data_IF_464852533193
#
_entry.id   IF_464852533193
#
_cell.length_a   1.000
_cell.length_b   1.000
_cell.length_c   1.000
_cell.angle_alpha   90.00
_cell.angle_beta   90.00
_cell.angle_gamma   90.00
#
_symmetry.space_group_name_H-M   'P 1'
#
loop_
_entity.id
_entity.type
_entity.pdbx_description
1 polymer ?
#
# COMPACT_ATOMS: atom_id res chain seq x y z
N UNK A 1 -11.17 -2.37 5.41
CA UNK A 1 -11.76 -1.78 6.48
C UNK A 1 -13.08 -1.09 6.00
N UNK A 2 -13.79 -0.22 6.96
CA UNK A 2 -14.65 0.88 6.72
C UNK A 2 -14.04 1.87 7.05
N UNK A 3 -13.83 3.25 6.34
CA UNK A 3 -12.91 4.22 6.50
C UNK A 3 -12.94 5.01 8.11
N UNK A 4 -12.06 5.06 8.37
CA UNK A 4 -12.05 5.87 9.53
C UNK A 4 -11.96 7.15 9.56
N UNK A 5 -12.89 7.72 10.15
CA UNK A 5 -13.06 9.61 9.58
C UNK A 5 -11.59 10.48 10.74
N UNK A 6 -11.37 9.58 11.80
CA UNK A 6 -10.12 9.94 12.24
C UNK A 6 -8.88 10.07 11.90
N UNK A 7 -8.45 8.78 10.76
CA UNK A 7 -7.62 9.00 9.87
C UNK A 7 -7.37 9.39 8.98
N UNK A 8 -8.94 9.59 8.28
CA UNK A 8 -9.12 10.59 7.10
C UNK A 8 -8.92 11.92 7.14
N UNK A 9 -9.68 12.33 8.09
CA UNK A 9 -9.86 13.42 8.36
C UNK A 9 -8.83 14.43 9.07
N UNK A 10 -8.17 13.70 9.38
CA UNK A 10 -6.55 14.45 9.94
C UNK A 10 -4.99 13.47 9.26
N UNK A 11 -5.37 13.55 7.81
CA UNK A 11 -4.57 12.95 6.98
C UNK A 11 -3.77 14.59 6.79
N UNK A 12 -4.08 15.65 6.69
CA UNK A 12 -4.29 16.73 6.44
C UNK A 12 -2.90 17.07 7.28
N UNK A 13 -3.47 16.81 8.75
CA UNK A 13 -2.76 17.41 10.06
C UNK A 13 -1.83 16.43 10.21
N UNK A 14 -1.49 15.27 9.49
CA UNK A 14 -0.16 14.27 9.50
C UNK A 14 0.73 14.45 8.78
N UNK A 15 0.47 15.40 7.46
CA UNK A 15 0.81 15.62 6.41
C UNK A 15 1.07 17.32 5.95
N UNK A 16 2.16 17.77 7.19
CA UNK A 16 1.79 19.14 7.40
C UNK A 16 2.50 19.65 5.63
N UNK A 17 3.10 18.63 4.96
CA UNK A 17 3.86 19.23 3.48
C UNK A 17 2.72 18.96 2.32
N UNK A 18 1.24 18.29 3.06
CA UNK A 18 0.83 18.09 2.28
C UNK A 18 0.70 16.55 1.75
N UNK A 19 -0.28 15.49 0.96
CA UNK A 19 -0.21 14.32 0.75
C UNK A 19 0.24 14.64 -0.80
N UNK A 20 1.68 13.91 -0.88
CA UNK A 20 2.24 13.79 -2.34
C UNK A 20 1.32 13.58 -2.87
N UNK A 21 2.35 15.03 -4.06
CA UNK A 21 1.84 15.35 -5.63
C UNK A 21 2.56 14.44 -6.30
N UNK A 22 1.40 13.56 -7.55
CA UNK A 22 2.25 12.89 -8.55
C UNK A 22 3.02 11.41 -8.02
N UNK A 23 2.15 11.01 -7.11
CA UNK A 23 2.17 9.58 -6.89
C UNK A 23 2.08 8.90 -7.83
N UNK A 24 1.86 8.78 -8.88
CA UNK A 24 1.42 7.68 -10.38
C UNK A 24 2.67 8.02 -10.84
N UNK A 25 3.83 9.18 -10.77
CA UNK A 25 4.59 9.34 -11.45
C UNK A 25 5.46 8.99 -10.71
N UNK A 26 6.29 8.91 -10.00
CA UNK A 26 7.11 8.21 -8.62
C UNK A 26 6.97 7.29 -8.74
N UNK A 27 5.58 6.34 -8.54
CA UNK A 27 5.56 4.89 -8.89
C UNK A 27 6.27 4.39 -9.91
N UNK A 28 5.47 5.08 -11.45
CA UNK A 28 6.04 4.83 -12.60
C UNK A 28 7.61 4.70 -12.78
N UNK A 29 8.35 5.64 -11.85
CA UNK A 29 9.69 5.63 -11.59
C UNK A 29 10.55 4.95 -11.08
N UNK A 30 10.47 4.49 -9.85
CA UNK A 30 10.59 3.76 -8.56
C UNK A 30 10.39 2.58 -8.81
N UNK A 31 9.46 1.75 -9.05
CA UNK A 31 8.89 0.81 -8.67
C UNK A 31 9.50 -0.83 -9.80
N UNK A 32 9.05 -1.72 -8.89
CA UNK A 32 7.59 -1.94 -8.79
C UNK A 32 7.94 -1.77 -6.86
N UNK A 33 6.94 -1.58 -6.27
CA UNK A 33 6.99 -1.68 -4.86
C UNK A 33 6.46 -3.18 -4.22
N UNK A 34 7.06 -3.09 -3.18
CA UNK A 34 6.42 -4.72 -2.22
C UNK A 34 6.21 -4.14 -0.66
N UNK A 35 5.17 -4.57 -0.52
CA UNK A 35 4.13 -4.36 0.92
C UNK A 35 5.66 -4.65 2.21
N UNK A 36 6.19 -4.05 2.93
CA UNK A 36 6.70 -4.79 4.29
C UNK A 36 5.70 -4.32 5.12
N UNK A 37 4.50 -5.12 5.58
CA UNK A 37 3.14 -4.71 6.71
C UNK A 37 2.14 -4.75 5.46
N UNK A 38 0.60 -5.40 5.58
CA UNK A 38 -0.29 -4.91 5.61
C UNK A 38 -1.38 -5.62 7.10
N UNK A 39 -2.44 -5.11 7.43
CA UNK A 39 -3.07 -5.08 8.64
C UNK A 39 -4.04 -5.76 8.55
N UNK A 40 -4.29 -6.92 7.88
CA UNK A 40 -5.58 -7.59 7.91
C UNK A 40 -4.76 -9.21 7.27
N UNK A 41 -5.61 -9.94 8.22
CA UNK A 41 -5.13 -11.66 8.00
C UNK A 41 -5.77 -11.74 6.77
N UNK A 42 -7.26 -11.50 6.25
CA UNK A 42 -7.99 -11.37 4.76
C UNK A 42 -7.23 -10.98 3.44
N UNK A 43 -6.43 -9.81 4.30
CA UNK A 43 -5.34 -9.28 2.74
C UNK A 43 -4.19 -10.13 2.24
N UNK A 44 -3.99 -11.01 3.06
CA UNK A 44 -2.87 -11.38 3.05
C UNK A 44 -3.37 -13.70 2.63
N UNK A 45 -4.47 -13.66 3.01
CA UNK A 45 -4.84 -14.88 3.06
C UNK A 45 -5.98 -15.35 1.69
N UNK A 46 -5.76 -16.17 0.47
CA UNK A 46 -6.40 -16.39 -0.47
C UNK A 46 -6.12 -18.00 -0.60
N UNK A 47 -7.16 -18.40 -0.47
CA UNK A 47 -8.13 -20.09 -1.02
C UNK A 47 -6.90 -20.89 0.31
N UNK A 48 -7.18 -20.29 1.98
CA UNK A 48 -6.47 -20.78 2.89
C UNK A 48 -4.99 -20.87 2.62
N UNK A 49 -4.09 -20.15 1.23
CA UNK A 49 -2.95 -19.64 1.57
C UNK A 49 -2.35 -18.55 1.73
N UNK A 50 -1.37 -18.24 2.83
CA UNK A 50 -0.99 -16.91 2.87
C UNK A 50 0.36 -16.50 1.99
N UNK A 51 -0.28 -15.17 1.52
CA UNK A 51 0.86 -14.26 1.30
C UNK A 51 2.10 -13.99 1.55
N UNK A 52 3.52 -14.77 0.94
CA UNK A 52 4.80 -14.54 1.51
C UNK A 52 5.17 -12.81 1.06
N UNK A 53 4.65 -12.28 -0.17
CA UNK A 53 4.91 -10.75 -0.47
C UNK A 53 3.53 -10.33 -1.26
N UNK A 54 2.96 -9.35 -0.93
CA UNK A 54 2.10 -8.93 -1.79
C UNK A 54 2.61 -7.37 -2.33
N UNK A 55 3.10 -7.31 -3.60
CA UNK A 55 3.56 -5.98 -4.53
C UNK A 55 2.92 -5.87 -5.28
N UNK A 56 3.07 -4.53 -5.70
CA UNK A 56 2.31 -3.83 -7.32
C UNK A 56 3.04 -3.03 -8.00
N UNK A 57 2.61 -2.80 -9.20
CA UNK A 57 3.08 -2.01 -10.20
C UNK A 57 2.16 -1.40 -11.19
N UNK A 58 2.91 -0.26 -11.26
CA UNK A 58 1.60 0.47 -12.21
C UNK A 58 2.30 0.14 -13.27
N UNK A 59 0.94 0.06 -14.67
CA UNK A 59 1.59 0.08 -16.02
C UNK A 59 1.34 1.13 -16.43
N UNK A 60 2.46 1.37 -17.84
CA UNK A 60 3.10 2.17 -18.73
C UNK A 60 2.36 3.63 -18.99
N UNK A 61 0.93 3.17 -19.10
CA UNK A 61 -0.14 4.33 -19.31
C UNK A 61 -0.82 4.96 -18.15
N UNK A 62 -0.04 4.32 -16.87
CA UNK A 62 -0.49 4.64 -15.45
C UNK A 62 -2.02 4.92 -15.31
N UNK A 63 -2.49 3.89 -15.81
CA UNK A 63 -4.34 3.88 -16.21
C UNK A 63 -4.67 2.67 -15.15
N UNK A 64 -3.65 2.14 -14.95
CA UNK A 64 -3.70 0.61 -14.03
C UNK A 64 -2.61 0.02 -13.27
N UNK A 65 -2.82 -0.41 -11.85
CA UNK A 65 -1.63 -1.06 -11.14
C UNK A 65 -2.31 -2.53 -10.98
N UNK A 66 -1.40 -3.81 -11.32
CA UNK A 66 -1.06 -4.66 -11.10
C UNK A 66 -0.66 -5.12 -9.86
N UNK A 67 -1.68 -5.74 -8.92
CA UNK A 67 -1.21 -6.03 -7.47
C UNK A 67 -0.88 -7.42 -7.59
N UNK A 68 0.11 -8.26 -7.22
CA UNK A 68 0.60 -9.32 -7.10
C UNK A 68 0.79 -9.72 -6.08
N UNK A 69 -0.49 -11.15 -5.45
CA UNK A 69 0.26 -11.68 -4.09
C UNK A 69 1.43 -12.80 -4.58
N UNK A 70 2.04 -13.11 -4.07
CA UNK A 70 3.06 -14.02 -3.76
C UNK A 70 2.95 -15.19 -2.86
N UNK A 71 2.24 -16.31 -3.30
CA UNK A 71 2.37 -17.52 -2.47
C UNK A 71 3.32 -18.34 -2.45
N UNK A 72 2.99 -19.74 -1.52
CA UNK A 72 4.23 -21.04 -1.70
C UNK A 72 3.36 -21.55 -3.18
N UNK A 73 2.33 -21.76 -3.24
CA UNK A 73 2.12 -22.50 -4.49
C UNK A 73 2.10 -21.55 -6.03
N UNK A 74 2.16 -19.95 -5.91
CA UNK A 74 2.65 -19.64 -7.08
C UNK A 74 1.81 -18.03 -6.34
N UNK A 75 1.73 -17.25 -8.18
CA UNK A 75 1.49 -15.71 -7.87
C UNK A 75 0.24 -15.54 -8.36
N UNK A 76 -0.49 -14.92 -7.65
CA UNK A 76 -1.94 -14.53 -8.27
C UNK A 76 -2.03 -12.75 -8.32
N UNK A 77 -1.89 -12.46 -9.37
CA UNK A 77 -1.96 -10.91 -10.38
C UNK A 77 -3.63 -11.00 -10.47
N UNK A 78 -3.62 -9.35 -9.94
CA UNK A 78 -4.90 -8.50 -10.02
C UNK A 78 -5.11 -7.12 -10.62
N UNK A 79 -5.24 -6.94 -11.65
CA UNK A 79 -5.14 -5.76 -12.05
C UNK A 79 -6.42 -4.70 -11.56
N UNK A 80 -6.18 -3.63 -11.73
CA UNK A 80 -7.29 -2.55 -10.73
C UNK A 80 -7.11 -1.19 -11.65
N UNK A 81 -8.42 -0.73 -12.07
CA UNK A 81 -7.99 0.67 -12.55
C UNK A 81 -7.39 1.64 -11.62
N UNK A 82 -6.74 3.01 -12.16
CA UNK A 82 -6.19 3.87 -10.94
C UNK A 82 -5.89 5.16 -11.47
N UNK A 83 -6.68 6.43 -10.65
CA UNK A 83 -6.72 7.70 -10.85
C UNK A 83 -6.22 8.42 -9.71
N UNK A 84 -5.11 9.05 -9.68
CA UNK A 84 -5.17 10.14 -8.87
C UNK A 84 -5.72 11.26 -8.41
N UNK A 85 -6.54 11.85 -7.08
CA UNK A 85 -7.43 12.64 -6.55
C UNK A 85 -7.03 12.61 -5.66
N UNK A 86 -6.20 13.82 -4.75
CA UNK A 86 -6.15 14.08 -3.46
C UNK A 86 -5.37 13.37 -2.59
N UNK A 87 -4.25 12.59 -3.29
CA UNK A 87 -3.85 11.48 -2.37
C UNK A 87 -4.12 10.20 -2.92
N UNK A 88 -5.00 9.59 -3.20
CA UNK A 88 -5.39 8.53 -2.92
C UNK A 88 -5.31 7.72 -4.31
N UNK A 89 -4.97 6.39 -4.37
CA UNK A 89 -5.60 5.49 -5.82
C UNK A 89 -6.70 5.03 -5.19
N UNK A 90 -7.75 4.87 -5.58
CA UNK A 90 -8.90 4.08 -6.01
C UNK A 90 -8.68 2.88 -6.72
N UNK A 91 -9.23 2.19 -6.52
CA UNK A 91 -9.47 0.03 -7.15
C UNK A 91 -10.61 0.42 -7.28
N UNK A 92 -10.46 -0.30 -8.42
CA UNK A 92 -12.26 -1.52 -8.99
C UNK A 92 -11.30 -2.56 -9.57
N UNK A 93 -12.01 -3.49 -8.71
CA UNK A 93 -11.61 -5.03 -8.93
C UNK A 93 -12.60 -4.99 -10.44
N UNK A 94 -12.31 -6.19 -11.71
CA UNK A 94 -13.36 -6.42 -12.62
C UNK A 94 -15.10 -6.91 -12.29
N UNK A 95 -15.02 -6.87 -11.08
CA UNK A 95 -16.27 -7.43 -10.57
C UNK A 95 -16.69 -6.62 -10.08
N UNK A 96 -16.21 -5.40 -9.85
CA UNK A 96 -17.03 -4.37 -8.61
C UNK A 96 -17.54 -2.84 -9.50
N UNK A 97 -18.75 -2.87 -8.82
CA UNK A 97 -19.78 -1.63 -10.11
C UNK A 97 -19.55 -0.43 -9.45
N UNK A 98 -18.84 -0.31 -8.45
CA UNK A 98 -18.20 1.09 -7.85
C UNK A 98 -16.35 0.60 -7.57
N UNK A 99 -15.24 1.63 -7.35
CA UNK A 99 -14.80 1.46 -6.41
C UNK A 99 -14.77 1.18 -5.13
N UNK A 100 -14.06 -0.27 -4.67
CA UNK A 100 -14.89 -0.81 -3.86
C UNK A 100 -13.83 -0.28 -2.27
N UNK A 101 -12.65 -0.23 -2.78
CA UNK A 101 -11.17 -0.25 -1.87
C UNK A 101 -10.45 1.61 -2.37
N UNK A 102 -9.95 2.34 -1.48
CA UNK A 102 -9.38 3.46 -1.74
C UNK A 102 -8.45 2.87 -1.00
N UNK A 103 -6.80 3.26 -1.53
CA UNK A 103 -5.89 3.04 -0.45
C UNK A 103 -5.04 4.68 -0.39
N UNK A 104 -4.80 5.56 0.74
CA UNK A 104 -4.36 6.68 0.90
C UNK A 104 -2.59 6.58 0.67
N UNK A 105 -1.96 7.34 0.48
CA UNK A 105 -0.75 7.64 0.27
C UNK A 105 -0.26 8.86 1.48
N UNK A 106 0.08 7.90 2.93
CA UNK A 106 -0.06 9.05 4.45
C UNK A 106 1.60 9.50 3.92
N UNK A 107 2.52 8.94 3.50
CA UNK A 107 4.08 9.29 3.07
C UNK A 107 4.31 8.41 2.12
N UNK A 108 5.18 9.38 1.42
CA UNK A 108 5.79 8.61 0.67
C UNK A 108 7.20 9.07 0.38
N UNK A 109 8.37 8.90 0.36
CA UNK A 109 9.67 9.17 0.85
C UNK A 109 10.81 8.43 0.42
N UNK A 110 11.99 8.57 -0.10
CA UNK A 110 12.92 7.68 -0.71
C UNK A 110 12.61 6.51 -1.09
N UNK A 111 11.68 6.11 -2.30
CA UNK A 111 11.36 5.05 -2.20
C UNK A 111 10.33 4.20 -1.39
N UNK A 112 9.57 4.76 -0.35
CA UNK A 112 8.95 4.08 0.71
C UNK A 112 7.57 4.61 0.47
N UNK A 113 6.18 4.26 0.87
CA UNK A 113 5.24 4.74 0.97
C UNK A 113 4.49 4.14 2.03
N UNK A 114 4.09 5.01 3.05
CA UNK A 114 3.40 4.86 4.01
C UNK A 114 1.62 4.56 3.13
N UNK A 115 0.86 3.25 3.71
CA UNK A 115 -0.43 3.23 3.21
C UNK A 115 -1.48 3.21 4.11
N UNK A 116 -2.97 3.61 3.86
CA UNK A 116 -4.00 3.20 4.22
C UNK A 116 -5.25 2.74 3.91
N UNK A 117 -5.35 1.46 3.92
CA UNK A 117 -6.64 0.65 2.62
C UNK A 117 -8.11 0.77 3.34
N UNK A 118 -8.86 1.72 2.49
CA UNK A 118 -10.32 1.15 3.56
C UNK A 118 -11.05 1.09 2.18
N UNK A 119 -12.31 1.08 2.30
CA UNK A 119 -13.53 1.00 1.68
C UNK A 119 -14.73 1.81 2.38
N UNK A 120 -15.55 2.31 2.35
CA UNK A 120 -16.79 3.21 2.48
C UNK A 120 -18.02 2.43 3.37
N UNK A 121 -18.39 1.06 2.02
CA UNK A 121 -19.47 0.20 2.56
C UNK A 121 -18.59 -1.31 3.07
N UNK A 122 -17.87 -1.38 3.57
CA UNK A 122 -17.27 -2.08 4.11
C UNK A 122 -17.44 -2.90 5.72
N UNK A 123 -18.18 -3.70 6.12
CA UNK A 123 -18.42 -4.01 7.79
C UNK A 123 -17.06 -4.25 8.44
N UNK A 124 -16.10 -4.58 7.63
CA UNK A 124 -14.62 -5.04 8.89
C UNK A 124 -14.02 -3.03 9.67
N UNK A 125 -13.88 -3.71 10.66
CA UNK A 125 -13.41 -2.66 11.66
C UNK A 125 -11.95 -2.63 12.02
N UNK A 126 -11.06 -3.41 11.53
CA UNK A 126 -9.83 -3.27 11.68
C UNK A 126 -9.33 -2.24 10.76
N UNK A 127 -8.52 -1.47 11.34
CA UNK A 127 -7.27 -0.93 10.63
C UNK A 127 -6.30 -1.30 9.38
N UNK A 128 -6.24 -0.70 8.27
CA UNK A 128 -5.55 -1.60 7.20
C UNK A 128 -4.22 -0.61 6.25
N UNK A 129 -3.50 -0.44 7.55
CA UNK A 129 -2.31 0.45 7.17
C UNK A 129 -1.14 -0.93 6.73
N UNK A 130 -0.21 -0.29 6.13
CA UNK A 130 1.22 -0.81 5.39
C UNK A 130 2.48 -0.26 4.94
N UNK A 131 3.18 -0.77 5.00
CA UNK A 131 4.77 0.14 4.53
C UNK A 131 4.64 -0.31 3.11
N UNK A 132 4.59 0.15 1.90
CA UNK A 132 5.06 -0.40 0.84
C UNK A 132 6.84 0.24 0.39
N UNK A 133 7.73 -0.07 0.03
CA UNK A 133 8.96 -0.09 -0.64
C UNK A 133 9.60 -0.37 -2.02
N UNK A 134 9.88 0.57 -2.44
CA UNK A 134 10.66 0.41 -3.77
C UNK A 134 11.38 -0.51 -4.13
N UNK A 135 11.55 -1.92 -4.99
CA UNK A 135 12.42 -2.33 -4.57
C UNK A 135 13.45 -2.65 -5.73
N UNK A 136 13.63 -1.57 -6.21
CA UNK A 136 15.00 -1.16 -6.71
C UNK A 136 15.60 -0.09 -6.11
N UNK A 137 15.09 0.58 -4.71
CA UNK A 137 15.88 1.12 -4.20
C UNK A 137 15.98 0.49 -2.43
N UNK A 138 15.25 -0.68 -2.13
CA UNK A 138 14.95 -1.21 -0.86
C UNK A 138 16.66 -1.03 -0.25
N UNK A 139 17.45 -1.31 -0.93
CA UNK A 139 18.92 -1.18 -0.04
C UNK A 139 19.74 -0.34 0.12
N UNK A 140 19.26 1.01 -0.31
CA UNK A 140 19.62 2.42 -0.38
C UNK A 140 19.89 2.25 1.24
N UNK A 141 20.52 3.31 1.76
CA UNK A 141 20.66 4.19 2.77
C UNK A 141 19.39 5.00 3.55
N UNK A 142 19.03 6.03 2.32
CA UNK A 142 17.98 6.40 2.32
C UNK A 142 16.82 5.90 2.31
N UNK A 143 16.39 4.68 1.96
CA UNK A 143 14.92 3.95 1.67
C UNK A 143 15.24 3.09 3.25
N UNK A 144 16.60 2.68 4.00
CA UNK A 144 16.42 2.04 5.07
C UNK A 144 16.04 3.49 6.52
N UNK A 145 16.14 3.93 6.20
CA UNK A 145 15.85 5.64 6.94
C UNK A 145 14.54 5.26 6.64
N UNK A 146 13.91 5.62 5.83
CA UNK A 146 12.91 6.39 5.28
C UNK A 146 12.01 5.18 6.09
N UNK A 147 11.88 3.77 5.98
CA UNK A 147 11.43 2.29 6.57
C UNK A 147 10.96 3.15 7.76
N UNK A 148 12.27 3.07 8.30
CA UNK A 148 12.81 3.60 9.81
C UNK A 148 12.07 4.79 10.44
N UNK A 149 12.04 5.79 9.70
CA UNK A 149 10.97 6.67 10.04
C UNK A 149 9.20 5.99 10.05
N UNK A 150 9.08 5.57 8.67
CA UNK A 150 7.43 5.10 8.69
C UNK A 150 6.79 4.23 9.91
N UNK A 151 7.48 3.42 10.11
CA UNK A 151 7.77 2.43 11.36
C UNK A 151 7.08 3.61 12.79
N UNK A 152 8.12 4.56 12.72
CA UNK A 152 8.20 5.55 13.82
C UNK A 152 6.74 6.44 13.61
N UNK A 153 6.36 6.82 12.61
CA UNK A 153 5.14 7.16 12.58
C UNK A 153 3.62 6.19 13.10
N UNK A 154 4.02 4.83 12.53
CA UNK A 154 2.42 3.80 12.50
C UNK A 154 2.95 3.71 14.20
N UNK A 155 3.92 3.77 14.73
CA UNK A 155 3.82 3.64 16.73
C UNK A 155 3.38 5.11 17.27
N UNK A 156 3.68 6.10 16.68
CA UNK A 156 3.04 7.47 17.34
C UNK A 156 1.40 7.21 17.00
N UNK A 157 1.12 6.97 15.89
CA UNK A 157 -0.67 6.84 15.52
C UNK A 157 -1.13 5.84 16.67
N UNK A 158 0.04 4.50 17.08
CA UNK A 158 -0.75 3.70 17.80
C UNK A 158 -1.90 2.89 16.51
N UNK A 159 -0.83 2.78 15.46
CA UNK A 159 -0.89 2.02 14.40
C UNK A 159 -0.32 0.58 13.98
N UNK A 160 0.64 0.40 14.84
CA UNK A 160 1.95 -0.47 14.67
C UNK A 160 1.13 -2.02 15.25
N UNK A 161 0.36 -2.02 15.83
CA UNK A 161 -0.16 -3.45 16.63
C UNK A 161 -0.63 -4.35 15.43
N UNK A 162 -1.02 -3.81 14.20
CA UNK A 162 -1.42 -4.88 13.09
C UNK A 162 -0.61 -5.15 11.85
N UNK A 163 0.48 -4.69 12.28
CA UNK A 163 1.69 -4.57 11.10
C UNK A 163 2.02 -6.29 11.08
N UNK A 164 2.55 -6.78 9.96
CA UNK A 164 3.24 -8.29 9.74
C UNK A 164 4.21 -7.85 8.44
N UNK A 165 5.26 -8.61 8.83
CA UNK A 165 6.27 -8.63 8.55
C UNK A 165 6.35 -10.09 7.04
N UNK A 166 6.17 -8.82 5.91
CA UNK A 166 6.47 -9.27 4.68
C UNK A 166 7.79 -9.98 3.59
N UNK A 167 8.54 -10.70 2.93
CA UNK A 167 9.47 -10.30 2.32
C UNK A 167 9.03 -9.71 0.79
N UNK A 168 10.24 -8.86 0.77
CA UNK A 168 10.31 -8.09 -0.84
C UNK A 168 9.91 -9.21 -2.01
N UNK A 169 8.60 -8.81 -2.57
CA UNK A 169 8.30 -9.70 -3.97
C UNK A 169 9.52 -10.32 -4.79
N UNK A 170 10.66 -9.04 -5.11
CA UNK A 170 11.62 -9.00 -5.82
C UNK A 170 12.81 -10.45 -5.07
N UNK A 171 12.66 -11.25 -4.98
CA UNK A 171 14.11 -12.14 -5.03
C UNK A 171 14.55 -11.64 -6.47
N UNK A 172 15.53 -11.02 -6.65
CA UNK A 172 16.58 -10.71 -7.65
C UNK A 172 17.82 -11.76 -7.73
N UNK A 173 17.57 -12.96 -8.13
CA UNK A 173 18.68 -13.29 -8.37
C UNK A 173 19.42 -12.42 -9.38
#
# INVERSE_FOLDING_TARGET
PRCDPNVVGELERYYPSGIPKNILGSMSRDGPYSYIALSSPNALVINYEQATCVGFRLTNDKKNVIVTKKMNSGELPVTYAVQEGEGVISYTSPTDIEPKYKVYFLAFEDGVALTYRCCDSCSGSSLNVGIAVADRLKDTAETRAAIAEAQSKLRKLNLDGNTVDLQYCSVIP
#
